data_IF_820339017123
#
_entry.id   IF_820339017123
#
_cell.length_a   1.000
_cell.length_b   1.000
_cell.length_c   1.000
_cell.angle_alpha   90.00
_cell.angle_beta   90.00
_cell.angle_gamma   90.00
#
_symmetry.space_group_name_H-M   'P 1'
#
loop_
_entity.id
_entity.type
_entity.pdbx_description
1 polymer ?
#
# COMPACT_ATOMS: atom_id res chain seq x y z
N UNK A 1 11.45 20.18 -76.26
CA UNK A 1 11.42 18.50 -75.63
C UNK A 1 11.22 19.14 -74.16
N UNK A 2 9.42 19.29 -73.62
CA UNK A 2 8.36 19.84 -73.46
C UNK A 2 7.82 18.92 -72.52
N UNK A 3 8.08 17.97 -71.43
CA UNK A 3 7.22 17.15 -70.68
C UNK A 3 6.33 17.61 -69.31
N UNK A 4 5.39 18.25 -70.00
CA UNK A 4 4.08 18.04 -69.39
C UNK A 4 3.77 16.97 -67.98
N UNK A 5 3.90 16.97 -67.04
CA UNK A 5 3.53 16.37 -65.87
C UNK A 5 1.92 16.78 -65.61
N UNK A 6 0.73 16.12 -66.04
CA UNK A 6 -0.32 15.82 -65.65
C UNK A 6 -0.49 15.34 -64.22
N UNK A 7 -1.04 16.24 -63.52
CA UNK A 7 -1.14 16.15 -62.13
C UNK A 7 -2.98 15.59 -62.00
N UNK A 8 -3.33 14.24 -61.91
CA UNK A 8 -4.83 14.09 -61.50
C UNK A 8 -5.14 14.50 -60.12
N UNK A 9 -6.67 15.21 -60.44
CA UNK A 9 -7.68 15.38 -59.20
C UNK A 9 -7.74 14.41 -58.41
N UNK A 10 -8.00 13.44 -58.59
CA UNK A 10 -7.96 12.28 -57.62
C UNK A 10 -7.20 11.97 -56.20
N UNK A 11 -5.98 12.97 -56.06
CA UNK A 11 -4.90 12.85 -54.94
C UNK A 11 -5.55 13.87 -53.65
N UNK A 12 -6.47 14.63 -53.99
CA UNK A 12 -6.87 15.87 -52.97
C UNK A 12 -8.23 15.42 -52.28
N UNK A 13 -8.92 14.59 -52.73
CA UNK A 13 -9.80 13.85 -51.50
C UNK A 13 -9.81 12.64 -50.47
N UNK A 14 -8.58 12.07 -50.58
CA UNK A 14 -7.99 11.31 -49.75
C UNK A 14 -6.99 12.10 -48.43
N UNK A 15 -6.61 12.96 -48.64
CA UNK A 15 -6.04 13.99 -47.82
C UNK A 15 -7.05 15.07 -46.68
N UNK A 16 -8.38 14.83 -47.38
CA UNK A 16 -9.48 15.26 -46.76
C UNK A 16 -10.20 14.47 -45.70
N UNK A 17 -10.67 13.59 -45.72
CA UNK A 17 -10.85 12.06 -45.03
C UNK A 17 -10.15 11.64 -43.89
N UNK A 18 -8.45 11.68 -43.77
CA UNK A 18 -8.03 11.41 -43.06
C UNK A 18 -7.76 12.74 -41.95
N UNK A 19 -8.05 14.01 -42.32
CA UNK A 19 -7.88 15.73 -41.66
C UNK A 19 -8.69 15.41 -40.53
N UNK A 20 -10.22 14.36 -40.99
CA UNK A 20 -11.17 14.86 -40.16
C UNK A 20 -11.43 14.06 -38.96
N UNK A 21 -10.71 12.98 -38.78
CA UNK A 21 -10.54 11.51 -37.91
C UNK A 21 -9.51 11.66 -36.77
N UNK A 22 -8.45 12.81 -36.97
CA UNK A 22 -7.60 13.37 -36.00
C UNK A 22 -7.83 14.49 -34.54
N UNK A 23 -8.95 14.78 -34.98
CA UNK A 23 -9.45 16.22 -33.98
C UNK A 23 -10.54 15.93 -32.62
N UNK A 24 -10.29 14.72 -31.93
CA UNK A 24 -11.27 13.98 -30.53
C UNK A 24 -10.71 13.59 -29.38
N UNK A 25 -9.58 13.92 -29.00
CA UNK A 25 -9.11 13.44 -27.61
C UNK A 25 -9.15 15.04 -26.94
N UNK A 26 -9.90 14.89 -26.08
CA UNK A 26 -10.14 16.15 -25.22
C UNK A 26 -8.98 15.61 -24.05
N UNK A 27 -8.26 16.85 -23.76
CA UNK A 27 -7.14 16.64 -23.28
C UNK A 27 -7.90 16.83 -21.59
N UNK A 28 -7.42 15.52 -20.66
CA UNK A 28 -7.59 15.94 -20.13
C UNK A 28 -6.29 16.20 -19.22
N UNK A 29 -5.97 17.51 -18.38
CA UNK A 29 -4.80 17.26 -17.67
C UNK A 29 -4.32 16.40 -16.76
N UNK A 30 -3.13 15.62 -16.88
CA UNK A 30 -3.04 14.44 -15.54
C UNK A 30 -3.15 15.29 -14.22
N UNK A 31 -3.99 15.34 -13.65
CA UNK A 31 -3.59 15.55 -12.25
C UNK A 31 -2.43 14.89 -11.86
N UNK A 32 -1.71 15.94 -11.86
CA UNK A 32 -0.19 15.71 -10.60
C UNK A 32 -0.64 15.00 -9.58
N UNK A 33 -0.38 13.87 -9.13
CA UNK A 33 -0.46 13.51 -7.77
C UNK A 33 0.83 14.25 -7.17
N UNK A 34 0.22 15.23 -6.32
CA UNK A 34 1.25 15.34 -5.29
C UNK A 34 2.14 14.34 -4.74
N UNK A 35 3.38 14.11 -4.96
CA UNK A 35 4.67 13.06 -4.73
C UNK A 35 4.14 13.36 -3.08
N UNK A 36 3.65 11.70 -2.49
CA UNK A 36 3.60 11.59 -1.61
C UNK A 36 4.76 11.85 -0.51
N UNK A 37 4.77 12.76 0.09
CA UNK A 37 6.07 12.72 0.79
C UNK A 37 6.16 12.07 2.06
N UNK A 38 6.80 10.96 1.88
CA UNK A 38 7.80 10.26 2.89
C UNK A 38 7.38 10.77 4.28
N UNK A 39 6.05 9.81 5.04
CA UNK A 39 6.65 10.78 6.79
C UNK A 39 6.75 9.30 6.98
N UNK A 40 8.06 9.59 7.94
CA UNK A 40 8.72 8.73 8.92
C UNK A 40 7.97 8.16 9.96
N UNK A 41 8.15 7.50 10.05
CA UNK A 41 7.30 6.63 11.48
C UNK A 41 7.85 7.71 12.58
N UNK A 42 6.90 8.13 13.56
CA UNK A 42 7.59 8.96 14.75
C UNK A 42 8.04 7.83 15.67
N UNK A 43 9.34 8.76 16.37
CA UNK A 43 10.09 7.41 16.57
C UNK A 43 9.22 6.83 18.23
N UNK A 44 8.38 7.38 18.70
CA UNK A 44 7.14 7.13 19.86
C UNK A 44 6.47 5.76 19.23
N UNK A 45 6.11 5.84 17.86
CA UNK A 45 5.60 4.10 17.61
C UNK A 45 6.38 3.89 17.80
N UNK A 46 7.26 3.60 17.04
CA UNK A 46 8.56 2.44 17.01
C UNK A 46 9.12 1.40 18.51
N UNK A 47 9.08 2.87 19.67
CA UNK A 47 9.12 2.09 20.96
C UNK A 47 8.28 1.26 21.32
N UNK A 48 7.38 1.47 20.99
CA UNK A 48 5.99 0.42 21.57
C UNK A 48 5.99 -1.03 20.93
N UNK A 49 6.02 -1.06 19.56
CA UNK A 49 6.60 -1.81 18.83
C UNK A 49 7.45 -2.96 19.22
N UNK A 50 8.71 -1.95 19.48
CA UNK A 50 10.03 -3.17 20.07
C UNK A 50 9.91 -3.72 21.57
N UNK A 51 9.11 -3.02 22.61
CA UNK A 51 8.74 -3.33 23.78
C UNK A 51 7.64 -4.49 23.56
N UNK A 52 7.04 -4.11 22.92
CA UNK A 52 5.48 -5.38 22.50
C UNK A 52 6.26 -6.91 21.75
N UNK A 53 7.49 -6.73 20.81
CA UNK A 53 7.78 -7.67 20.37
C UNK A 53 8.82 -8.30 21.35
N UNK A 54 9.62 -7.91 22.51
CA UNK A 54 10.25 -8.14 23.50
C UNK A 54 9.53 -9.32 24.65
N UNK A 55 8.21 -8.69 24.88
CA UNK A 55 7.56 -9.19 25.58
C UNK A 55 6.95 -10.80 24.75
N UNK A 56 7.07 -10.42 23.26
CA UNK A 56 6.46 -11.71 22.64
C UNK A 56 7.78 -12.62 22.44
N UNK A 57 9.02 -12.27 22.38
CA UNK A 57 10.22 -13.04 22.74
C UNK A 57 10.27 -13.97 24.01
N UNK A 58 9.66 -12.97 24.81
CA UNK A 58 10.49 -13.59 26.37
C UNK A 58 8.92 -14.70 26.28
N UNK A 59 7.88 -14.38 26.20
CA UNK A 59 6.33 -15.13 26.27
C UNK A 59 5.73 -15.10 25.03
N UNK A 60 6.36 -16.46 24.37
CA UNK A 60 5.48 -16.33 22.51
C UNK A 60 4.26 -16.91 22.72
N UNK A 61 3.49 -17.21 24.12
CA UNK A 61 2.48 -17.56 24.20
C UNK A 61 1.24 -16.34 23.86
N UNK A 62 1.64 -15.15 24.33
CA UNK A 62 1.09 -14.06 23.78
C UNK A 62 0.63 -13.66 22.30
N UNK A 63 1.54 -14.51 21.59
CA UNK A 63 0.90 -14.06 19.97
C UNK A 63 -0.91 -14.60 20.34
N UNK A 64 -0.94 -15.55 21.01
CA UNK A 64 -2.80 -15.64 21.08
C UNK A 64 -3.47 -14.28 21.46
N UNK A 65 -2.92 -13.59 21.97
CA UNK A 65 -3.23 -11.77 22.32
C UNK A 65 -3.34 -11.02 21.04
N UNK A 66 -2.44 -11.49 20.13
CA UNK A 66 -1.81 -10.32 18.89
C UNK A 66 -3.35 -11.05 17.76
N UNK A 67 -3.58 -12.77 18.16
CA UNK A 67 -4.39 -13.51 16.87
C UNK A 67 -5.85 -13.39 17.83
N UNK A 68 -6.30 -12.54 18.74
CA UNK A 68 -7.41 -12.36 19.10
C UNK A 68 -7.51 -10.63 18.89
N UNK A 69 -7.03 -9.51 19.18
CA UNK A 69 -6.40 -8.42 18.58
C UNK A 69 -6.64 -8.55 17.16
N UNK A 70 -6.44 -9.10 16.23
CA UNK A 70 -6.84 -9.26 14.58
C UNK A 70 -7.76 -9.58 14.69
N UNK A 71 -8.45 -10.56 14.99
CA UNK A 71 -9.74 -11.44 15.07
C UNK A 71 -11.02 -10.12 14.68
N UNK A 72 -10.84 -9.46 16.52
CA UNK A 72 -11.51 -8.21 16.86
C UNK A 72 -11.76 -7.60 16.19
N UNK A 73 -10.47 -6.69 15.57
CA UNK A 73 -10.81 -5.49 14.28
C UNK A 73 -11.08 -6.21 13.07
N UNK A 74 -10.70 -7.22 12.94
CA UNK A 74 -11.43 -7.63 11.66
C UNK A 74 -13.02 -7.28 11.63
N UNK A 75 -14.03 -7.89 12.37
CA UNK A 75 -15.44 -7.29 12.63
C UNK A 75 -15.84 -6.39 12.79
N UNK A 76 -14.65 -5.47 12.88
CA UNK A 76 -15.32 -3.78 12.66
C UNK A 76 -15.28 -3.27 11.20
N UNK A 77 -16.91 -2.91 11.21
CA UNK A 77 -17.35 -2.40 9.54
C UNK A 77 -16.77 -1.11 9.42
N UNK A 78 -16.20 -0.22 10.38
CA UNK A 78 -16.03 1.31 9.75
C UNK A 78 -14.93 1.39 10.59
N UNK A 79 -13.71 0.92 9.30
CA UNK A 79 -12.02 0.83 9.75
C UNK A 79 -11.42 2.00 8.44
N UNK A 80 -10.41 2.34 8.95
CA UNK A 80 -9.83 3.50 7.72
C UNK A 80 -9.30 2.38 6.68
N UNK A 81 -9.13 2.37 5.70
CA UNK A 81 -8.22 1.87 4.82
C UNK A 81 -6.88 1.73 4.73
N UNK A 82 -6.61 2.24 5.79
CA UNK A 82 -4.73 1.59 6.24
C UNK A 82 -4.94 1.19 7.45
N UNK A 83 -5.77 1.11 8.28
CA UNK A 83 -6.27 -0.33 9.44
C UNK A 83 -6.61 -1.13 8.99
N UNK A 84 -7.07 -0.80 7.89
CA UNK A 84 -7.61 -2.73 7.08
C UNK A 84 -6.29 -2.79 6.54
N UNK A 85 -5.89 -2.60 6.05
CA UNK A 85 -4.47 -3.19 4.74
C UNK A 85 -3.37 -3.69 6.15
N UNK A 86 -3.63 -3.10 7.61
CA UNK A 86 -2.58 -3.65 8.43
C UNK A 86 -3.09 -4.84 8.69
N UNK A 87 -4.40 -4.97 8.84
CA UNK A 87 -4.91 -6.22 9.85
C UNK A 87 -4.88 -7.14 8.46
N UNK A 88 -4.97 -6.70 7.55
CA UNK A 88 -4.63 -7.85 6.33
C UNK A 88 -3.24 -8.64 6.41
N UNK A 89 -2.45 -7.62 6.43
CA UNK A 89 -1.08 -8.29 6.95
C UNK A 89 -0.40 -8.93 8.06
N UNK A 90 -1.00 -8.48 9.13
CA UNK A 90 -1.09 -9.39 10.23
C UNK A 90 -1.69 -11.00 10.07
N UNK A 91 -2.44 -10.49 9.68
CA UNK A 91 -3.31 -12.42 9.02
C UNK A 91 -2.41 -13.32 8.27
N UNK A 92 -1.87 -12.54 7.97
CA UNK A 92 -1.10 -13.21 6.37
C UNK A 92 0.58 -13.93 7.21
N UNK A 93 0.80 -12.71 8.05
CA UNK A 93 1.72 -12.79 8.93
C UNK A 93 1.50 -14.45 10.12
N UNK A 94 0.78 -13.93 10.39
CA UNK A 94 0.23 -15.13 11.49
C UNK A 94 0.22 -16.08 11.25
N UNK A 95 -0.27 -16.47 9.66
CA UNK A 95 -0.25 -17.00 8.77
C UNK A 95 0.50 -18.36 8.33
N UNK A 96 1.64 -17.16 8.27
CA UNK A 96 2.86 -17.75 7.77
C UNK A 96 4.25 -18.27 8.91
N UNK A 97 4.02 -17.53 9.61
CA UNK A 97 4.99 -17.72 11.01
C UNK A 97 4.29 -17.33 12.68
N UNK A 98 4.40 -17.91 13.55
CA UNK A 98 3.97 -17.72 14.82
C UNK A 98 6.16 -17.34 15.87
N UNK A 99 6.99 -17.29 15.04
CA UNK A 99 8.43 -17.01 15.38
C UNK A 99 7.99 -15.57 16.20
N UNK A 100 8.56 -15.17 17.02
CA UNK A 100 8.42 -13.73 17.58
C UNK A 100 9.28 -12.87 16.68
N UNK A 101 11.11 -13.38 16.61
CA UNK A 101 12.12 -13.24 16.22
C UNK A 101 11.60 -12.57 14.44
N UNK A 102 11.00 -13.62 14.22
CA UNK A 102 10.68 -13.41 12.48
C UNK A 102 9.62 -12.30 12.30
N UNK A 103 8.42 -11.99 13.33
CA UNK A 103 7.66 -11.37 13.44
C UNK A 103 8.06 -9.87 13.69
N UNK A 104 8.87 -9.63 14.41
CA UNK A 104 9.78 -8.34 14.31
C UNK A 104 10.41 -8.17 13.67
N UNK A 105 11.38 -9.09 13.08
CA UNK A 105 12.20 -8.29 11.55
C UNK A 105 11.45 -7.95 10.65
N UNK A 106 10.27 -8.63 10.04
CA UNK A 106 9.26 -8.38 9.28
C UNK A 106 8.71 -6.87 9.50
N UNK A 107 8.02 -6.83 11.03
CA UNK A 107 7.02 -5.70 11.11
C UNK A 107 8.39 -4.47 11.61
N UNK A 108 9.17 -4.41 11.56
CA UNK A 108 10.43 -3.26 11.99
C UNK A 108 11.28 -3.18 10.77
N UNK A 109 11.16 -3.59 9.55
CA UNK A 109 12.09 -3.64 8.75
C UNK A 109 11.60 -2.61 8.19
N UNK A 110 12.73 -1.29 7.44
CA UNK A 110 12.60 0.00 6.49
C UNK A 110 11.80 -0.27 5.53
N UNK A 111 10.89 -1.16 5.12
CA UNK A 111 10.23 -1.22 3.89
C UNK A 111 8.75 -1.10 3.79
N UNK A 112 8.50 -0.95 2.12
CA UNK A 112 7.35 -0.56 2.75
C UNK A 112 6.15 -1.59 3.36
N UNK A 113 6.33 -2.57 3.37
CA UNK A 113 5.56 -3.47 4.61
C UNK A 113 5.65 -3.75 5.92
N UNK A 114 6.84 -3.34 6.50
CA UNK A 114 7.47 -3.07 7.81
C UNK A 114 6.40 -1.21 7.81
N UNK A 115 6.23 -0.78 6.89
CA UNK A 115 5.77 0.70 7.30
C UNK A 115 4.08 0.60 7.41
N UNK A 116 3.98 -0.62 6.83
CA UNK A 116 2.06 -1.08 6.60
C UNK A 116 1.47 -1.73 7.99
N UNK A 117 2.62 -2.55 8.43
CA UNK A 117 2.51 -3.19 9.77
C UNK A 117 2.00 -1.94 10.93
N UNK A 118 3.37 -1.42 11.17
CA UNK A 118 3.17 -0.01 11.81
C UNK A 118 2.01 1.08 11.39
N UNK A 119 1.04 1.08 11.01
CA UNK A 119 0.06 1.66 10.71
C UNK A 119 -1.26 1.14 11.83
N UNK A 120 -1.19 0.11 12.02
CA UNK A 120 -2.40 -0.34 13.35
C UNK A 120 -1.57 -0.84 14.50
N UNK A 121 -0.87 -0.06 15.68
CA UNK A 121 0.16 -0.07 16.92
C UNK A 121 -0.90 -0.83 17.88
N UNK A 122 -2.43 -0.90 17.44
CA UNK A 122 -3.24 -1.50 18.90
C UNK A 122 -3.37 -2.58 18.72
N UNK A 123 -2.91 -3.29 17.44
CA UNK A 123 -2.96 -4.79 17.08
C UNK A 123 -2.24 -5.34 18.53
N UNK A 124 -1.18 -4.74 19.14
CA UNK A 124 -0.36 -5.36 19.84
C UNK A 124 -0.76 -4.99 21.39
N UNK A 125 -1.63 -4.37 21.61
CA UNK A 125 -2.31 -3.59 22.51
C UNK A 125 -2.38 -5.14 23.80
N UNK A 126 -1.76 -5.03 25.02
CA UNK A 126 -2.29 -6.05 25.41
C UNK A 126 -0.87 -6.93 26.15
N UNK A 127 -0.11 -6.82 25.01
CA UNK A 127 1.06 -8.03 25.47
C UNK A 127 2.24 -7.61 25.95
N UNK A 128 2.37 -6.46 25.62
CA UNK A 128 3.06 -5.35 26.77
C UNK A 128 2.57 -5.16 28.37
N UNK A 129 1.58 -5.30 28.53
CA UNK A 129 0.85 -4.92 29.55
C UNK A 129 1.04 -6.35 30.93
N UNK A 130 1.76 -5.74 31.48
CA UNK A 130 2.04 -7.05 32.75
C UNK A 130 0.79 -7.58 33.66
N UNK A 131 0.33 -8.57 33.35
CA UNK A 131 -1.09 -8.87 34.19
C UNK A 131 -0.66 -8.31 35.63
N UNK A 132 -1.34 -7.86 36.20
CA UNK A 132 -1.51 -7.20 37.35
C UNK A 132 -2.56 -7.75 37.88
#
# INVERSE_FOLDING_TARGET
MDSHVIIDSTTYEFLRVLKIIKMNQAYYPVRNRRPQRERKPKAENLSYFEQAFVCLKEDPDRVAILRANVNHYQQKKHLPKAAKAAITRFEYLLAVTENPEEMERRVMEDSYEGRKFRQMPLLLKGISTNSE
#
